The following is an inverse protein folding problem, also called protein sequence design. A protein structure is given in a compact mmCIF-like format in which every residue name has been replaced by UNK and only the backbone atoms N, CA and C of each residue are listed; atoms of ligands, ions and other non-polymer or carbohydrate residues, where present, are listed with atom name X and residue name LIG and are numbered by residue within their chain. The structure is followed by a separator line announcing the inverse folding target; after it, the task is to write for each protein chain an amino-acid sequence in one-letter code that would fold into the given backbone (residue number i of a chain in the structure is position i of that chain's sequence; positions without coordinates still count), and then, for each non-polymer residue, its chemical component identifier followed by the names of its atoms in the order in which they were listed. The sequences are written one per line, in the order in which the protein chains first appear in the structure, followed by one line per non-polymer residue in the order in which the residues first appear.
data_IF_482846855852
#
_entry.id   IF_482846855852
#
_cell.length_a   1.000
_cell.length_b   1.000
_cell.length_c   1.000
_cell.angle_alpha   90.00
_cell.angle_beta   90.00
_cell.angle_gamma   90.00
#
_symmetry.space_group_name_H-M   'P 1'
#
loop_
_entity.id
_entity.type
_entity.pdbx_description
1 polymer ?
#
# COMPACT_ATOMS: atom_id res chain seq x y z
N UNK A 1 -6.33 -18.48 7.10
CA UNK A 1 -6.54 -17.31 7.71
C UNK A 1 -7.45 -17.66 9.32
N UNK A 2 -6.85 -16.36 9.97
CA UNK A 2 -7.41 -17.13 11.45
C UNK A 2 -9.18 -16.64 11.47
N UNK A 3 -9.73 -17.48 12.24
CA UNK A 3 -11.08 -16.52 12.54
C UNK A 3 -11.53 -15.54 13.02
N UNK A 4 -10.28 -14.96 14.04
CA UNK A 4 -10.09 -14.06 14.60
C UNK A 4 -9.73 -12.95 13.43
N UNK A 5 -8.97 -12.95 12.54
CA UNK A 5 -8.73 -11.87 11.60
C UNK A 5 -10.21 -11.35 10.58
N UNK A 6 -11.21 -12.59 10.24
CA UNK A 6 -12.56 -12.83 9.55
C UNK A 6 -13.60 -11.91 10.92
N UNK A 7 -13.39 -12.12 11.73
CA UNK A 7 -14.70 -11.33 12.71
C UNK A 7 -13.87 -10.18 12.87
N UNK A 8 -13.12 -9.41 13.16
CA UNK A 8 -12.38 -8.27 13.07
C UNK A 8 -12.50 -7.39 11.75
N UNK A 9 -12.29 -7.90 10.29
CA UNK A 9 -13.14 -7.56 9.06
C UNK A 9 -14.82 -7.23 9.45
N UNK A 10 -15.37 -8.60 10.13
CA UNK A 10 -16.77 -8.65 10.48
C UNK A 10 -17.05 -7.40 11.23
N UNK A 11 -16.79 -7.26 12.72
CA UNK A 11 -16.77 -6.06 13.55
C UNK A 11 -17.20 -4.50 12.72
N UNK A 12 -16.24 -4.17 11.91
CA UNK A 12 -16.44 -3.10 11.35
C UNK A 12 -17.36 -2.79 9.93
N UNK A 13 -17.31 -3.97 9.25
CA UNK A 13 -18.39 -4.36 8.20
C UNK A 13 -20.08 -4.21 9.13
N UNK A 14 -20.35 -4.67 9.90
CA UNK A 14 -20.99 -4.89 11.31
C UNK A 14 -21.64 -2.89 11.95
N UNK A 15 -20.78 -2.30 11.91
CA UNK A 15 -20.80 -1.32 12.91
C UNK A 15 -20.91 -0.27 11.75
N UNK A 16 -20.81 -0.72 10.21
CA UNK A 16 -21.35 0.32 9.27
C UNK A 16 -22.03 0.08 8.48
N UNK A 17 -22.84 -1.22 8.92
CA UNK A 17 -24.73 -1.96 8.42
C UNK A 17 -26.18 -1.50 8.92
N UNK A 18 -26.63 -1.61 8.13
CA UNK A 18 -27.92 -1.55 8.98
C UNK A 18 -28.35 -2.64 8.94
N UNK A 19 -29.24 -3.10 10.35
CA UNK A 19 -29.51 -4.20 10.39
C UNK A 19 -29.58 -5.38 8.81
N UNK A 20 -30.66 -4.69 7.84
CA UNK A 20 -31.36 -5.90 6.71
C UNK A 20 -29.76 -5.78 5.86
N UNK A 21 -28.94 -5.33 5.56
CA UNK A 21 -27.64 -5.21 5.29
C UNK A 21 -26.86 -6.37 5.67
N UNK A 22 -26.63 -6.14 7.48
CA UNK A 22 -25.98 -7.20 7.68
C UNK A 22 -26.07 -8.94 7.91
N UNK A 23 -28.20 -8.90 7.91
CA UNK A 23 -28.55 -9.89 7.80
C UNK A 23 -28.16 -10.39 6.21
N UNK A 24 -28.01 -9.95 5.29
CA UNK A 24 -28.21 -10.25 4.39
C UNK A 24 -26.70 -10.81 4.22
N UNK A 25 -25.56 -10.03 4.41
CA UNK A 25 -24.67 -10.48 4.50
C UNK A 25 -24.28 -12.17 4.98
N UNK A 26 -24.86 -11.52 6.29
CA UNK A 26 -24.55 -12.99 7.34
C UNK A 26 -24.84 -14.25 6.46
N UNK A 27 -26.69 -13.95 5.74
CA UNK A 27 -27.41 -14.96 5.10
C UNK A 27 -26.30 -15.61 4.08
N UNK A 28 -25.56 -14.30 3.49
CA UNK A 28 -24.77 -15.07 2.41
C UNK A 28 -23.11 -16.05 2.56
N UNK A 29 -23.01 -15.50 3.89
CA UNK A 29 -21.55 -15.90 4.27
C UNK A 29 -22.09 -17.49 5.39
N UNK A 30 -23.14 -17.61 5.91
CA UNK A 30 -23.99 -18.68 7.10
C UNK A 30 -24.13 -19.88 6.28
N UNK A 31 -23.35 -20.81 6.17
CA UNK A 31 -23.52 -22.06 5.71
C UNK A 31 -24.74 -22.99 6.98
N UNK A 32 -25.97 -23.42 6.11
CA UNK A 32 -26.19 -25.24 6.72
C UNK A 32 -25.30 -25.96 6.36
N UNK A 33 -24.98 -26.49 7.88
CA UNK A 33 -23.76 -27.59 7.48
C UNK A 33 -23.63 -28.18 6.35
N UNK A 34 -22.32 -27.78 5.51
CA UNK A 34 -22.32 -28.72 4.04
C UNK A 34 -22.49 -28.27 2.78
N UNK A 35 -23.05 -27.04 2.76
CA UNK A 35 -23.70 -26.44 1.43
C UNK A 35 -23.42 -25.02 1.58
N UNK A 36 -22.10 -23.86 1.89
CA UNK A 36 -21.92 -22.81 1.13
C UNK A 36 -21.50 -23.15 -0.47
N UNK A 37 -22.30 -22.86 -1.17
CA UNK A 37 -21.20 -23.13 -2.62
C UNK A 37 -20.56 -21.87 -3.01
N UNK A 38 -18.99 -22.18 -3.23
CA UNK A 38 -18.37 -21.08 -3.43
C UNK A 38 -18.86 -20.02 -4.36
N UNK A 39 -19.78 -20.97 -5.67
CA UNK A 39 -20.85 -20.02 -6.50
C UNK A 39 -21.56 -18.79 -5.58
N UNK A 40 -22.32 -19.31 -4.49
CA UNK A 40 -23.36 -18.21 -3.74
C UNK A 40 -22.62 -17.09 -3.31
N UNK A 41 -21.00 -17.52 -2.66
CA UNK A 41 -20.14 -16.35 -1.87
C UNK A 41 -19.83 -15.26 -3.46
N UNK A 42 -19.88 -15.94 -4.50
CA UNK A 42 -19.47 -15.17 -5.92
C UNK A 42 -20.38 -14.38 -5.98
N UNK A 43 -21.13 -14.95 -6.58
CA UNK A 43 -22.24 -14.37 -6.74
C UNK A 43 -22.88 -12.76 -5.70
N UNK A 44 -22.54 -13.36 -4.23
CA UNK A 44 -23.03 -12.11 -3.52
C UNK A 44 -21.68 -10.71 -3.65
N UNK A 45 -20.82 -11.45 -3.81
CA UNK A 45 -19.31 -10.28 -4.39
C UNK A 45 -20.18 -9.42 -5.37
N UNK A 46 -20.07 -10.13 -6.14
CA UNK A 46 -20.91 -9.33 -7.46
C UNK A 46 -21.80 -8.67 -7.38
N UNK A 47 -23.35 -9.14 -6.72
CA UNK A 47 -23.90 -8.76 -5.91
C UNK A 47 -24.21 -7.59 -4.94
N UNK A 48 -23.28 -7.47 -4.46
CA UNK A 48 -23.06 -6.54 -3.13
C UNK A 48 -23.53 -5.33 -3.38
N UNK A 49 -23.28 -4.06 -4.35
CA UNK A 49 -23.76 -3.04 -4.43
C UNK A 49 -25.23 -3.09 -4.96
N UNK A 50 -25.55 -3.86 -5.12
CA UNK A 50 -27.01 -3.58 -5.30
C UNK A 50 -27.89 -4.10 -3.81
N UNK A 51 -27.37 -4.52 -2.73
CA UNK A 51 -28.28 -4.83 -1.50
C UNK A 51 -27.22 -4.22 -0.22
N UNK A 52 -26.27 -3.05 -1.11
CA UNK A 52 -25.74 -2.20 0.11
C UNK A 52 -25.45 -0.60 0.09
N UNK A 53 -25.48 -0.16 0.38
CA UNK A 53 -25.45 1.64 0.88
C UNK A 53 -24.20 2.09 -0.05
N UNK A 54 -24.12 2.79 -0.62
CA UNK A 54 -22.90 3.33 -1.50
C UNK A 54 -22.42 4.50 -0.78
N UNK A 55 -21.42 4.29 0.43
CA UNK A 55 -20.84 5.21 1.53
C UNK A 55 -20.08 4.25 1.92
N UNK A 56 -18.72 5.68 2.38
CA UNK A 56 -17.45 5.74 2.83
C UNK A 56 -17.60 4.82 4.24
N UNK A 57 -17.01 3.94 4.47
CA UNK A 57 -16.83 3.29 6.33
C UNK A 57 -16.47 4.47 7.46
N UNK A 58 -16.31 4.54 8.33
CA UNK A 58 -16.29 4.87 9.38
C UNK A 58 -15.28 3.95 10.30
N UNK A 59 -14.13 4.13 10.63
CA UNK A 59 -13.53 3.26 11.55
C UNK A 59 -13.03 4.15 12.86
N UNK A 60 -13.07 3.46 13.58
CA UNK A 60 -12.38 3.83 15.17
C UNK A 60 -11.09 3.58 15.37
N UNK A 61 -10.12 4.16 16.48
CA UNK A 61 -9.46 4.14 16.52
C UNK A 61 -8.87 2.82 16.89
N UNK A 62 -9.89 2.27 17.93
CA UNK A 62 -9.54 0.38 17.98
C UNK A 62 -9.92 -0.36 17.11
N UNK A 63 -10.69 -0.07 16.67
CA UNK A 63 -10.92 -0.90 15.21
C UNK A 63 -10.24 -0.84 14.24
N UNK A 64 -9.25 0.21 13.95
CA UNK A 64 -8.07 0.39 13.54
C UNK A 64 -6.72 -0.55 13.77
N UNK A 65 -6.58 -0.50 15.62
CA UNK A 65 -5.64 -1.11 16.29
C UNK A 65 -5.90 -2.51 16.32
N UNK A 66 -6.93 -2.96 16.18
CA UNK A 66 -7.34 -4.34 16.59
C UNK A 66 -7.13 -5.11 14.85
N UNK A 67 -7.60 -4.40 13.52
CA UNK A 67 -7.05 -4.69 12.46
C UNK A 67 -5.58 -4.87 12.11
N UNK A 68 -4.90 -3.53 12.47
CA UNK A 68 -2.95 -3.65 12.38
C UNK A 68 -2.34 -4.78 12.94
N UNK A 69 -3.08 -5.55 14.39
CA UNK A 69 -2.33 -6.41 15.20
C UNK A 69 -2.69 -7.73 14.36
N UNK A 70 -4.02 -7.86 13.54
CA UNK A 70 -4.17 -8.92 13.15
C UNK A 70 -3.34 -8.84 11.89
N UNK A 71 -3.37 -7.75 10.66
CA UNK A 71 -2.95 -7.58 9.79
C UNK A 71 -1.77 -6.18 9.55
N UNK A 72 -0.86 -6.15 10.26
CA UNK A 72 0.04 -5.15 9.98
C UNK A 72 0.60 -4.38 8.85
N UNK A 73 -0.29 -3.18 8.40
CA UNK A 73 0.13 -2.34 7.51
C UNK A 73 -1.30 -2.51 6.70
N UNK A 74 -2.47 -3.36 7.20
CA UNK A 74 -2.96 -3.41 6.31
C UNK A 74 -4.52 -2.12 6.63
N UNK A 75 -4.64 -1.24 6.15
CA UNK A 75 -5.62 0.32 5.97
C UNK A 75 -7.38 -0.26 5.63
N UNK A 76 -8.24 0.05 6.15
CA UNK A 76 -9.35 0.11 5.73
C UNK A 76 -10.23 1.65 5.34
N UNK A 77 -9.37 2.48 5.75
CA UNK A 77 -9.47 4.61 5.56
C UNK A 77 -9.38 4.45 4.47
N UNK A 78 -11.26 5.54 4.27
CA UNK A 78 -11.41 5.93 2.54
C UNK A 78 -12.32 4.19 2.27
N UNK A 79 -12.44 3.67 2.18
CA UNK A 79 -13.26 2.28 1.86
C UNK A 79 -14.39 2.61 1.67
N UNK A 80 -15.03 1.90 0.64
CA UNK A 80 -16.69 1.83 0.52
C UNK A 80 -17.53 0.83 1.31
N UNK A 81 -17.91 0.84 1.91
CA UNK A 81 -18.88 -0.34 2.50
C UNK A 81 -19.01 -1.88 1.35
N UNK A 82 -19.38 -0.79 0.31
CA UNK A 82 -19.09 -2.28 -1.14
C UNK A 82 -17.77 -3.03 -1.05
N UNK A 83 -16.81 -2.22 -0.77
CA UNK A 83 -15.53 -2.90 -1.08
C UNK A 83 -15.13 -3.73 0.53
N UNK A 84 -15.13 -2.94 1.33
CA UNK A 84 -15.10 -4.13 2.66
C UNK A 84 -15.98 -5.42 2.74
N UNK A 85 -17.11 -5.14 2.37
CA UNK A 85 -18.39 -6.29 2.46
C UNK A 85 -17.75 -7.20 1.50
N UNK A 86 -16.82 -6.73 -0.28
CA UNK A 86 -16.36 -7.95 -0.73
C UNK A 86 -15.47 -8.48 -0.73
N UNK A 87 -14.66 -7.85 0.40
CA UNK A 87 -13.06 -8.43 0.97
C UNK A 87 -13.62 -9.41 1.90
N UNK A 88 -14.44 -9.23 2.75
CA UNK A 88 -14.97 -9.78 4.09
C UNK A 88 -15.54 -11.58 3.21
N UNK A 89 -16.43 -11.45 2.09
CA UNK A 89 -17.15 -12.45 1.51
C UNK A 89 -15.97 -13.19 0.96
N UNK A 90 -14.59 -13.07 0.49
CA UNK A 90 -13.77 -13.49 -0.22
C UNK A 90 -12.83 -14.09 1.53
N UNK A 91 -13.12 -13.98 2.36
CA UNK A 91 -12.72 -14.89 3.71
C UNK A 91 -13.39 -15.55 3.75
N UNK A 92 -14.59 -15.89 3.52
CA UNK A 92 -15.56 -16.72 4.12
C UNK A 92 -15.43 -18.00 2.79
N UNK A 93 -14.36 -17.87 1.78
CA UNK A 93 -14.05 -18.78 0.86
C UNK A 93 -13.40 -20.31 1.76
N UNK A 94 -13.53 -21.46 1.22
CA UNK A 94 -12.80 -22.20 2.37
C UNK A 94 -11.71 -22.85 1.76
N UNK A 95 -10.98 -22.53 2.04
CA UNK A 95 -9.56 -22.64 1.42
C UNK A 95 -8.91 -24.13 1.76
N UNK A 96 -9.53 -24.93 1.90
CA UNK A 96 -9.21 -26.74 2.03
C UNK A 96 -9.02 -27.30 1.19
N UNK A 97 -9.25 -27.11 -0.11
CA UNK A 97 -8.83 -27.55 -1.54
C UNK A 97 -8.19 -26.34 -1.82
N UNK A 98 -6.82 -26.09 -2.25
CA UNK A 98 -6.66 -25.43 -2.94
C UNK A 98 -6.38 -25.01 -4.22
N UNK A 99 -6.84 -26.02 -4.93
CA UNK A 99 -6.71 -26.03 -6.38
C UNK A 99 -8.24 -25.21 -6.96
N UNK A 100 -9.27 -25.51 -5.88
CA UNK A 100 -10.63 -25.02 -5.78
C UNK A 100 -10.51 -24.15 -5.56
N UNK A 101 -10.17 -23.28 -4.45
CA UNK A 101 -9.99 -21.77 -4.05
C UNK A 101 -9.39 -21.25 -5.07
N UNK A 102 -7.86 -21.30 -5.71
CA UNK A 102 -7.45 -20.56 -6.58
C UNK A 102 -8.56 -20.45 -7.87
N UNK A 103 -8.74 -21.68 -8.36
CA UNK A 103 -9.78 -21.43 -9.74
C UNK A 103 -10.57 -20.71 -8.93
N UNK A 104 -11.61 -20.45 -8.04
CA UNK A 104 -12.93 -19.28 -7.46
C UNK A 104 -11.80 -18.65 -7.86
N UNK A 105 -11.38 -17.74 -6.88
CA UNK A 105 -10.84 -16.38 -7.12
C UNK A 105 -10.37 -16.01 -8.71
N UNK A 106 -9.45 -16.95 -9.13
CA UNK A 106 -9.04 -16.49 -10.71
C UNK A 106 -10.27 -16.36 -11.43
N UNK A 107 -10.99 -16.64 -11.33
CA UNK A 107 -12.88 -16.78 -12.26
C UNK A 107 -13.08 -15.51 -12.02
N UNK A 108 -13.25 -14.55 -10.13
CA UNK A 108 -13.62 -13.53 -10.31
C UNK A 108 -12.74 -12.73 -10.90
N UNK A 109 -11.19 -12.75 -10.82
CA UNK A 109 -10.65 -11.84 -11.71
C UNK A 109 -10.77 -11.42 -12.96
N UNK A 110 -10.82 -12.75 -13.51
CA UNK A 110 -11.25 -13.03 -14.76
C UNK A 110 -12.52 -12.17 -15.74
N UNK A 111 -13.15 -12.32 -14.73
CA UNK A 111 -14.50 -11.71 -15.05
C UNK A 111 -15.03 -10.21 -14.20
N UNK A 112 -13.78 -9.43 -13.41
CA UNK A 112 -14.67 -8.67 -12.47
C UNK A 112 -14.44 -6.93 -13.51
N UNK A 113 -15.53 -6.87 -12.88
CA UNK A 113 -15.69 -4.89 -13.47
C UNK A 113 -14.18 -4.23 -12.21
N UNK A 114 -14.46 -2.72 -12.56
CA UNK A 114 -12.90 -1.97 -12.22
C UNK A 114 -13.61 -2.19 -10.55
N UNK A 115 -14.60 -2.22 -9.68
CA UNK A 115 -14.50 -1.89 -8.04
C UNK A 115 -14.43 -3.11 -7.92
N UNK A 116 -14.69 -4.43 -8.25
CA UNK A 116 -14.14 -5.88 -8.00
C UNK A 116 -12.97 -6.17 -7.99
N UNK A 117 -11.94 -5.34 -9.34
CA UNK A 117 -10.66 -5.80 -9.12
C UNK A 117 -10.54 -5.01 -8.13
N UNK A 118 -10.56 -3.79 -8.00
CA UNK A 118 -10.40 -2.86 -6.52
C UNK A 118 -10.32 -3.74 -5.34
N UNK A 119 -11.57 -4.47 -5.08
CA UNK A 119 -11.70 -5.35 -3.84
C UNK A 119 -10.88 -6.54 -4.06
N UNK A 120 -10.68 -7.18 -5.09
CA UNK A 120 -9.59 -8.43 -4.94
C UNK A 120 -8.33 -7.71 -4.62
N UNK A 121 -7.87 -6.82 -5.28
CA UNK A 121 -6.33 -6.69 -5.30
C UNK A 121 -6.11 -5.95 -3.74
N UNK A 122 -7.79 -5.48 -2.82
CA UNK A 122 -7.52 -5.12 -1.39
C UNK A 122 -7.18 -6.04 -0.66
N UNK A 123 -7.97 -7.56 -1.33
CA UNK A 123 -8.00 -8.88 -0.72
C UNK A 123 -6.77 -9.45 -0.56
N UNK A 124 -5.85 -9.24 -0.82
CA UNK A 124 -4.66 -10.30 -1.39
C UNK A 124 -3.38 -10.18 -0.04
N UNK A 125 -3.46 -9.49 1.24
CA UNK A 125 -2.73 -9.38 2.20
C UNK A 125 -3.90 -10.87 3.05
N UNK A 126 -5.34 -11.32 2.56
CA UNK A 126 -6.07 -12.08 3.11
C UNK A 126 -6.17 -13.32 2.45
N UNK A 127 -6.22 -13.42 1.45
CA UNK A 127 -6.09 -14.59 0.69
C UNK A 127 -5.64 -15.61 1.32
N UNK A 128 -5.61 -16.81 1.24
CA UNK A 128 -4.84 -17.94 1.75
C UNK A 128 -3.71 -18.36 -0.01
N UNK A 129 -3.10 -18.99 0.59
CA UNK A 129 -1.75 -19.45 -0.80
C UNK A 129 -1.49 -18.51 -1.73
N UNK A 130 -0.85 -17.19 -0.64
CA UNK A 130 -0.14 -15.69 -1.17
C UNK A 130 0.26 -15.72 -2.44
N UNK A 131 1.37 -16.98 -2.40
CA UNK A 131 2.48 -17.07 -3.62
C UNK A 131 1.76 -17.61 -5.10
N UNK A 132 0.54 -18.05 -5.10
CA UNK A 132 -0.86 -17.90 -6.02
C UNK A 132 -0.74 -16.31 -7.17
N UNK A 133 -0.84 -15.64 -6.26
CA UNK A 133 -2.08 -14.24 -6.74
C UNK A 133 -0.57 -13.20 -6.88
N UNK A 134 0.88 -13.64 -6.95
CA UNK A 134 1.79 -12.82 -7.33
C UNK A 134 1.84 -12.39 -8.90
N UNK A 135 1.63 -12.90 -9.77
CA UNK A 135 1.44 -12.78 -10.92
C UNK A 135 -0.06 -11.75 -10.96
N UNK A 136 -1.04 -12.19 -10.43
CA UNK A 136 -2.34 -11.06 -10.55
C UNK A 136 -1.32 -9.72 -10.09
N UNK A 137 -1.05 -9.44 -8.63
CA UNK A 137 -0.07 -8.60 -8.09
C UNK A 137 0.71 -7.82 -9.20
N UNK A 138 1.57 -8.10 -9.48
CA UNK A 138 2.20 -7.62 -10.51
C UNK A 138 1.96 -7.16 -12.08
N UNK A 139 0.52 -7.96 -12.25
CA UNK A 139 0.01 -7.30 -13.49
C UNK A 139 -0.69 -6.03 -13.26
N UNK A 140 -0.85 -6.21 -11.75
CA UNK A 140 -1.95 -4.40 -11.45
C UNK A 140 -0.97 -3.40 -11.25
N UNK A 141 0.61 -3.75 -11.01
CA UNK A 141 1.65 -2.92 -10.85
C UNK A 141 1.77 -2.23 -12.98
N UNK A 142 1.22 -3.15 -13.54
CA UNK A 142 1.75 -2.81 -15.11
C UNK A 142 0.65 -2.08 -15.53
N UNK A 143 -0.62 -2.29 -15.45
CA UNK A 143 -1.86 -1.50 -15.64
C UNK A 143 -1.84 -0.36 -15.94
N UNK A 144 -2.69 0.15 -16.56
CA UNK A 144 -2.86 1.86 -16.37
C UNK A 144 -4.12 2.25 -15.64
N UNK A 145 -4.26 0.74 -14.84
CA UNK A 145 -5.90 1.58 -14.10
C UNK A 145 -5.60 2.30 -12.24
N UNK A 146 -5.57 3.20 -12.29
CA UNK A 146 -5.05 4.32 -11.41
C UNK A 146 -6.01 3.20 -10.09
N UNK A 147 -6.97 3.05 -10.19
CA UNK A 147 -7.93 2.39 -8.85
C UNK A 147 -7.01 1.07 -8.68
N UNK A 148 -6.75 0.50 -9.50
CA UNK A 148 -6.26 -1.20 -9.02
C UNK A 148 -5.16 -0.94 -8.55
N UNK A 149 -4.08 0.38 -9.47
CA UNK A 149 -2.49 -0.15 -8.77
C UNK A 149 -2.53 0.63 -7.58
N UNK A 150 -3.88 1.46 -7.29
CA UNK A 150 -3.86 2.11 -5.52
C UNK A 150 -3.61 1.40 -4.95
N UNK A 151 -4.98 -0.43 -5.00
CA UNK A 151 -5.73 -1.25 -4.53
C UNK A 151 -4.49 -1.95 -3.77
N UNK A 152 -3.46 -2.34 -4.43
CA UNK A 152 -2.17 -3.15 -4.35
C UNK A 152 -0.94 -2.28 -4.21
N UNK A 153 -0.80 -0.63 -4.07
CA UNK A 153 0.35 -0.31 -4.05
C UNK A 153 0.25 0.70 -2.46
N UNK A 154 -1.12 1.32 -2.06
CA UNK A 154 -1.11 1.66 -1.06
C UNK A 154 -1.48 0.94 0.29
N UNK A 155 -1.35 0.98 1.45
CA UNK A 155 -1.76 0.75 2.50
C UNK A 155 -2.39 -1.34 2.56
N UNK A 156 -1.18 -1.80 1.69
CA UNK A 156 -1.48 -3.31 1.22
C UNK A 156 -0.13 -3.77 1.53
N UNK A 157 0.11 -4.11 3.14
CA UNK A 157 1.36 -5.00 3.00
C UNK A 157 1.55 -6.26 2.28
N UNK A 158 1.08 -6.31 1.54
CA UNK A 158 0.96 -8.04 0.08
C UNK A 158 2.55 -7.43 -0.55
N UNK A 159 2.78 -6.43 -0.90
CA UNK A 159 3.95 -6.40 -1.34
C UNK A 159 4.88 -6.49 -1.12
N UNK A 160 5.55 -5.68 0.42
CA UNK A 160 6.35 -5.72 0.74
C UNK A 160 7.04 -7.30 1.07
N UNK A 161 5.89 -7.91 1.25
CA UNK A 161 6.15 -9.68 2.02
C UNK A 161 6.60 -10.43 0.42
N UNK A 162 5.87 -10.20 -0.40
CA UNK A 162 5.97 -11.41 -1.89
C UNK A 162 6.62 -10.69 -3.00
N UNK A 163 6.83 -9.77 -3.22
CA UNK A 163 7.39 -9.49 -4.66
C UNK A 163 8.89 -9.36 -4.60
N UNK A 164 9.47 -9.60 -5.79
CA UNK A 164 11.16 -9.50 -5.69
C UNK A 164 11.32 -8.65 -5.91
N UNK A 165 12.33 -7.88 -5.48
CA UNK A 165 12.93 -6.52 -5.94
C UNK A 165 12.87 -5.69 -6.49
N UNK A 166 12.62 -6.26 -8.18
CA UNK A 166 12.32 -5.94 -9.48
C UNK A 166 10.70 -5.40 -9.83
N UNK A 167 10.04 -6.11 -8.78
CA UNK A 167 8.42 -5.78 -9.09
C UNK A 167 8.38 -4.85 -7.73
N UNK A 168 9.42 -4.96 -6.72
CA UNK A 168 8.83 -3.71 -5.61
C UNK A 168 8.99 -2.44 -6.21
N UNK A 169 10.81 -2.15 -7.05
CA UNK A 169 10.83 -1.31 -7.37
C UNK A 169 10.41 -0.45 -8.71
N UNK A 170 9.49 -1.43 -9.35
CA UNK A 170 8.61 -0.91 -10.35
C UNK A 170 7.39 0.40 -9.59
N UNK A 171 6.78 -1.11 -8.50
CA UNK A 171 5.61 -0.52 -7.57
C UNK A 171 5.60 1.05 -7.30
N UNK A 172 6.75 0.99 -6.79
CA UNK A 172 7.31 2.26 -5.92
C UNK A 172 7.69 3.38 -7.28
N UNK A 173 8.68 3.02 -7.68
CA UNK A 173 8.74 4.14 -9.18
C UNK A 173 7.65 4.65 -9.81
N UNK A 174 6.25 3.34 -10.29
CA UNK A 174 5.37 4.44 -10.76
C UNK A 174 4.21 4.82 -9.89
N UNK A 175 4.39 4.50 -8.08
CA UNK A 175 3.69 5.13 -7.20
C UNK A 175 4.48 6.80 -7.70
N UNK A 176 6.12 7.03 -7.42
CA UNK A 176 6.35 7.92 -7.89
C UNK A 176 5.89 9.19 -9.03
N UNK A 177 6.05 8.61 -10.07
CA UNK A 177 5.53 8.69 -11.43
C UNK A 177 4.59 9.17 -11.65
N UNK A 178 3.34 8.74 -10.94
CA UNK A 178 2.08 8.86 -10.74
C UNK A 178 1.59 10.15 -9.69
N UNK A 179 2.80 10.69 -9.36
CA UNK A 179 2.47 11.56 -8.13
C UNK A 179 1.71 11.59 -6.88
N UNK A 180 1.71 9.85 -6.19
CA UNK A 180 0.95 9.99 -5.09
C UNK A 180 1.88 9.34 -4.16
N UNK A 181 1.73 9.57 -2.75
CA UNK A 181 1.47 9.21 -1.90
C UNK A 181 2.80 8.05 -1.24
N UNK A 182 3.85 8.29 -1.55
CA UNK A 182 4.79 7.26 -1.40
C UNK A 182 4.66 6.16 0.11
N UNK A 183 4.37 7.00 1.20
CA UNK A 183 4.70 6.83 2.29
C UNK A 183 3.83 5.95 3.06
N UNK A 184 2.37 6.13 1.95
CA UNK A 184 1.42 4.89 2.48
C UNK A 184 2.06 3.16 1.55
N UNK A 185 3.01 3.25 1.48
CA UNK A 185 3.75 2.32 0.72
C UNK A 185 4.06 1.66 1.93
N UNK A 186 3.55 0.29 2.29
CA UNK A 186 3.43 -0.34 3.46
C UNK A 186 4.91 -1.25 3.22
N UNK A 187 5.74 -0.99 3.97
CA UNK A 187 7.40 -1.87 4.31
C UNK A 187 8.15 -0.49 3.74
N UNK A 188 8.03 0.27 2.57
CA UNK A 188 8.94 1.32 2.45
C UNK A 188 10.26 1.09 2.85
N UNK A 189 10.40 1.64 4.12
CA UNK A 189 11.89 2.01 5.06
C UNK A 189 12.48 0.68 4.99
N UNK A 190 11.49 -0.60 5.24
CA UNK A 190 12.36 -1.63 5.35
C UNK A 190 12.93 -2.36 3.57
N UNK A 191 12.50 -1.65 2.98
CA UNK A 191 12.35 -2.56 1.15
C UNK A 191 13.30 -1.60 0.54
N UNK A 192 13.87 -0.35 1.16
CA UNK A 192 14.63 0.76 0.06
C UNK A 192 15.71 -0.68 -0.13
N UNK A 193 16.62 0.10 -1.39
CA UNK A 193 17.55 -0.55 -2.01
C UNK A 193 18.14 0.24 -2.96
N UNK A 194 20.01 0.16 -3.12
CA UNK A 194 20.80 0.51 -3.85
C UNK A 194 20.29 0.52 -5.24
N UNK A 195 19.25 0.01 -5.81
CA UNK A 195 19.27 0.34 -7.53
C UNK A 195 17.83 1.36 -7.22
N UNK A 196 16.93 1.39 -6.81
CA UNK A 196 15.86 2.44 -6.36
C UNK A 196 16.67 3.37 -6.39
N UNK A 197 17.46 3.54 -5.43
CA UNK A 197 18.18 4.66 -5.43
C UNK A 197 18.81 5.32 -5.94
N UNK A 198 19.54 4.99 -6.70
CA UNK A 198 20.62 4.85 -7.86
C UNK A 198 19.26 5.47 -9.37
N UNK A 199 18.00 4.86 -9.65
CA UNK A 199 17.04 5.01 -10.58
C UNK A 199 16.36 6.25 -10.00
N UNK A 200 16.14 6.61 -8.57
CA UNK A 200 15.79 7.70 -8.47
C UNK A 200 16.40 8.89 -8.88
N UNK A 201 17.70 8.86 -8.77
CA UNK A 201 18.87 9.79 -9.24
C UNK A 201 18.52 10.06 -10.47
N UNK A 202 18.79 8.74 -11.82
CA UNK A 202 17.88 9.26 -13.17
C UNK A 202 17.03 9.64 -13.14
N UNK A 203 15.96 9.46 -12.53
CA UNK A 203 14.67 10.43 -12.76
C UNK A 203 14.84 11.24 -12.39
N UNK A 204 15.20 12.08 -11.22
CA UNK A 204 15.68 13.33 -10.81
C UNK A 204 16.58 14.51 -11.63
N UNK A 205 17.34 13.90 -12.38
CA UNK A 205 17.95 14.40 -13.33
C UNK A 205 17.24 14.95 -14.46
N UNK A 206 16.17 13.75 -14.76
CA UNK A 206 15.47 13.90 -16.06
C UNK A 206 14.54 14.97 -15.56
N UNK A 207 13.99 14.98 -14.39
CA UNK A 207 12.71 16.42 -14.16
C UNK A 207 14.00 17.94 -14.10
N UNK A 208 15.28 17.59 -13.37
CA UNK A 208 15.79 18.96 -12.87
C UNK A 208 16.23 19.72 -14.62
N UNK A 209 16.37 18.65 -15.32
CA UNK A 209 17.15 18.86 -17.30
C UNK A 209 15.29 19.36 -17.52
N UNK A 210 14.66 19.13 -17.20
CA UNK A 210 13.08 19.26 -18.05
C UNK A 210 12.38 20.57 -16.96
N UNK A 211 13.53 21.24 -15.83
CA UNK A 211 13.15 22.63 -15.26
C UNK A 211 11.51 21.71 -14.22
N UNK A 212 11.29 20.75 -14.08
CA UNK A 212 10.25 20.22 -13.12
C UNK A 212 11.08 19.92 -12.01
N UNK A 213 10.38 20.18 -10.95
CA UNK A 213 10.80 19.68 -9.18
C UNK A 213 10.18 18.04 -9.16
N UNK A 214 11.09 17.45 -8.09
CA UNK A 214 10.76 15.75 -7.74
C UNK A 214 10.49 16.07 -6.30
N UNK A 215 9.11 15.60 -5.83
CA UNK A 215 8.75 15.45 -4.47
C UNK A 215 9.66 15.12 -3.70
N UNK A 216 9.86 16.05 -2.28
CA UNK A 216 10.77 16.14 -1.26
C UNK A 216 11.11 14.47 -0.55
N UNK A 217 9.83 13.78 -0.48
CA UNK A 217 9.52 12.89 0.36
C UNK A 217 10.35 11.36 -0.39
N UNK A 218 10.60 11.84 -1.66
CA UNK A 218 11.19 10.62 -2.50
C UNK A 218 12.46 10.52 -1.61
N UNK A 219 13.52 11.09 -1.70
CA UNK A 219 14.50 10.93 -1.18
C UNK A 219 14.89 10.32 0.09
N UNK A 220 14.37 9.87 1.06
CA UNK A 220 14.19 8.82 1.61
C UNK A 220 14.55 7.39 1.28
N UNK A 221 14.71 6.91 0.09
CA UNK A 221 14.87 6.05 -0.48
C UNK A 221 16.38 6.38 -1.08
N UNK A 222 16.98 7.17 -0.44
CA UNK A 222 18.28 7.29 -0.85
C UNK A 222 19.32 7.53 0.25
N UNK A 223 18.71 7.82 1.34
CA UNK A 223 19.59 8.23 2.23
C UNK A 223 20.47 6.67 3.08
N UNK A 224 20.23 6.04 3.05
CA UNK A 224 21.36 4.60 3.12
C UNK A 224 21.82 4.14 2.50
N UNK A 225 21.94 4.83 1.05
CA UNK A 225 23.00 4.32 -0.22
C UNK A 225 23.57 5.39 -0.38
N UNK A 226 23.38 6.54 -0.02
CA UNK A 226 24.08 7.58 -0.32
C UNK A 226 25.69 7.52 -1.08
N UNK A 227 26.34 7.29 -2.11
CA UNK A 227 27.79 7.21 -2.76
C UNK A 227 27.93 8.54 -3.10
N UNK A 228 29.17 8.53 -3.77
CA UNK A 228 29.96 10.28 -3.93
C UNK A 228 29.03 10.77 -5.63
N UNK A 229 28.17 9.63 -6.11
CA UNK A 229 27.14 10.33 -7.18
C UNK A 229 25.75 11.10 -6.69
N UNK A 230 25.31 10.40 -5.75
CA UNK A 230 23.66 11.10 -4.92
C UNK A 230 24.50 11.80 -3.75
N UNK A 231 25.46 11.93 -3.49
CA UNK A 231 25.95 13.27 -2.98
C UNK A 231 25.83 14.53 -3.35
N UNK A 232 26.31 14.86 -4.80
CA UNK A 232 26.15 15.73 -5.80
C UNK A 232 24.68 16.00 -5.74
N UNK A 233 23.66 14.89 -5.80
CA UNK A 233 22.11 15.23 -5.53
C UNK A 233 21.63 16.05 -4.53
N UNK A 234 21.93 15.45 -3.34
CA UNK A 234 22.32 16.03 -2.09
C UNK A 234 22.54 17.40 -2.03
N UNK A 235 23.67 17.66 -2.77
CA UNK A 235 24.08 19.23 -2.54
C UNK A 235 23.51 19.91 -3.49
N UNK A 236 22.98 19.53 -4.65
CA UNK A 236 21.64 20.20 -5.32
C UNK A 236 20.62 20.75 -4.86
N UNK A 237 19.95 19.83 -3.82
CA UNK A 237 18.85 19.89 -3.09
C UNK A 237 19.08 20.91 -2.02
N UNK A 238 20.17 21.33 -1.38
CA UNK A 238 20.53 21.80 -0.69
C UNK A 238 20.70 23.06 -1.04
N UNK A 239 21.23 23.53 -2.01
CA UNK A 239 21.47 24.73 -2.77
C UNK A 239 19.85 25.23 -3.73
N UNK A 240 18.93 24.12 -3.40
CA UNK A 240 17.48 24.75 -3.93
C UNK A 240 16.55 26.13 -3.19
N UNK A 241 16.11 26.83 -3.64
CA UNK A 241 15.37 27.82 -3.09
C UNK A 241 14.00 26.86 -1.69
N UNK A 242 13.77 25.78 -2.22
CA UNK A 242 12.38 24.98 -1.62
C UNK A 242 12.66 24.52 -0.42
N UNK A 243 12.45 24.97 0.61
CA UNK A 243 12.63 24.55 2.25
C UNK A 243 12.42 22.79 2.10
N UNK A 244 11.45 22.29 1.36
CA UNK A 244 11.46 20.56 1.45
C UNK A 244 12.59 20.01 0.86
N UNK A 245 13.01 21.01 -0.09
CA UNK A 245 14.02 19.87 -0.76
C UNK A 245 15.34 19.84 0.36
N UNK A 246 15.60 21.12 0.80
CA UNK A 246 17.07 21.46 2.02
C UNK A 246 16.62 20.51 3.03
N UNK A 247 15.39 20.29 3.36
CA UNK A 247 14.79 19.61 4.58
C UNK A 247 14.97 17.74 4.31
N UNK A 248 14.98 17.47 2.64
CA UNK A 248 15.31 16.20 2.67
C UNK A 248 16.33 15.75 2.25
N UNK A 249 17.46 16.45 1.75
CA UNK A 249 18.72 16.62 1.72
C UNK A 249 19.45 16.12 3.27
N UNK A 250 19.00 16.90 4.29
CA UNK A 250 19.15 16.79 5.27
C UNK A 250 18.91 15.74 6.09
N UNK A 251 17.56 15.66 6.02
CA UNK A 251 16.76 13.76 6.25
C UNK A 251 18.15 12.70 5.96
N UNK A 252 18.08 12.74 4.34
CA UNK A 252 18.94 11.85 3.93
C UNK A 252 20.73 11.42 3.96
N UNK A 253 20.88 12.89 4.34
CA UNK A 253 21.76 12.79 4.84
C UNK A 253 22.64 12.61 6.29
N UNK A 254 21.49 12.57 7.08
CA UNK A 254 21.68 12.06 8.98
C UNK A 254 21.57 10.58 8.61
N UNK A 255 20.54 10.25 7.31
CA UNK A 255 20.32 8.42 7.70
C UNK A 255 21.80 7.98 7.07
N UNK A 256 23.09 8.00 6.05
CA UNK A 256 24.11 7.89 5.33
C UNK A 256 24.72 7.54 6.24
N UNK A 257 25.38 6.21 5.90
CA UNK A 257 26.58 5.58 6.62
C UNK A 257 28.06 6.23 6.11
N UNK A 258 27.90 7.22 5.06
CA UNK A 258 28.94 7.29 4.11
C UNK A 258 29.43 9.27 4.98
N UNK A 259 31.06 8.81 5.34
CA UNK A 259 31.37 10.10 6.39
C UNK A 259 31.24 11.50 5.18
N UNK A 260 31.19 11.46 3.93
CA UNK A 260 31.18 12.75 3.47
C UNK A 260 29.83 13.58 3.10
N UNK A 261 28.83 12.73 3.85
CA UNK A 261 27.07 12.96 3.89
C UNK A 261 27.37 13.78 5.19
N UNK A 262 27.89 13.10 6.29
CA UNK A 262 27.92 13.74 7.16
C UNK A 262 28.29 15.17 7.76
N UNK A 263 30.07 15.34 6.61
CA UNK A 263 30.71 16.26 6.35
C UNK A 263 29.69 17.52 5.40
N UNK A 264 28.82 17.24 5.00
CA UNK A 264 27.81 17.94 4.11
C UNK A 264 26.83 18.80 4.68
N UNK A 265 25.92 17.80 5.45
CA UNK A 265 25.37 17.78 6.45
C UNK A 265 25.80 19.07 7.58
N UNK A 266 27.01 18.81 8.05
CA UNK A 266 27.19 19.65 9.20
C UNK A 266 27.63 21.52 8.45
N UNK A 267 27.56 21.51 7.32
CA UNK A 267 27.68 22.98 6.97
C UNK A 267 26.28 23.94 7.22
N UNK A 268 24.98 22.79 7.30
CA UNK A 268 23.80 23.49 7.56
C UNK A 268 23.26 23.22 9.03
N UNK A 269 23.75 23.74 9.87
CA UNK A 269 23.97 23.49 11.58
C UNK A 269 22.55 23.41 11.77
N UNK A 270 21.90 24.39 11.42
CA UNK A 270 20.41 24.20 12.05
C UNK A 270 19.88 23.38 11.66
N UNK A 271 19.61 22.50 9.99
CA UNK A 271 19.11 21.62 9.93
C UNK A 271 19.70 20.02 10.40
N UNK A 272 20.78 20.26 10.78
CA UNK A 272 22.03 18.90 11.04
C UNK A 272 21.41 19.03 12.71
N UNK A 273 21.15 20.14 13.38
CA UNK A 273 20.58 19.90 14.56
C UNK A 273 18.84 19.30 14.80
N UNK A 274 18.02 19.82 13.68
CA UNK A 274 17.06 19.66 13.62
C UNK A 274 16.58 18.14 13.33
N UNK A 275 17.27 17.41 12.34
CA UNK A 275 17.33 15.97 12.20
C UNK A 275 18.10 15.45 13.51
N UNK A 276 19.08 15.71 14.39
CA UNK A 276 19.41 15.09 15.25
C UNK A 276 19.08 14.92 16.25
N UNK A 277 17.63 16.03 17.10
CA UNK A 277 17.13 15.91 17.98
C UNK A 277 15.73 15.66 17.47
N UNK A 278 15.33 14.98 16.76
CA UNK A 278 14.19 14.55 15.77
C UNK A 278 12.80 15.62 15.53
N UNK A 279 12.89 16.75 15.27
CA UNK A 279 12.56 17.98 15.21
C UNK A 279 12.27 18.25 14.11
N UNK A 280 13.03 17.30 13.00
CA UNK A 280 12.39 17.34 11.60
C UNK A 280 12.60 15.66 11.17
N UNK A 281 11.36 15.34 10.48
CA UNK A 281 11.58 14.15 10.16
C UNK A 281 10.77 14.15 8.86
N UNK A 282 10.75 12.51 8.26
CA UNK A 282 10.59 12.24 6.83
C UNK A 282 8.58 12.81 7.22
N UNK A 283 7.61 12.59 8.29
CA UNK A 283 6.53 12.81 7.85
C UNK A 283 6.01 14.18 7.91
N UNK A 284 7.14 15.08 8.07
CA UNK A 284 7.03 16.83 7.72
C UNK A 284 6.85 16.98 5.89
N UNK A 285 7.61 16.08 4.96
CA UNK A 285 7.33 15.95 3.84
C UNK A 285 6.29 15.09 3.63
N UNK A 286 6.00 14.31 3.86
CA UNK A 286 4.54 13.69 3.83
C UNK A 286 3.19 14.37 2.86
N UNK A 287 3.76 14.81 1.74
CA UNK A 287 2.29 14.80 1.19
C UNK A 287 1.11 14.68 0.23
#
# INVERSE_FOLDING_TARGET
MSDITKQKIWEIVASNTSAGEAEWLQQKSASAPGVTTPFELMTAFVAAPRFLAKKIIHTTDTEKAALNLEIPGLSVEGWSLVRLSRVWLLTQLDPSDKDEYVKNIETLFDTAEMNELVALYSALPLLSYPDQWLFRATDAVRSNMGFVFDAIALHNPYPEKHFSELAWNQLVLKTIFNDKPIHFIEGLENRTNEKLAVTLSDFAHERWAAGRSVPAQVWRLAGKYLNTALLADMQHLFDSEKEEDRQAAALACGEATLPAANYLLAKYTDLEKSVKSGALTWADLEH
#
